data_IF_913257782754
#
_entry.id   IF_913257782754
#
_cell.length_a   1.000
_cell.length_b   1.000
_cell.length_c   1.000
_cell.angle_alpha   90.00
_cell.angle_beta   90.00
_cell.angle_gamma   90.00
#
_symmetry.space_group_name_H-M   'P 1'
#
loop_
_entity.id
_entity.type
_entity.pdbx_description
1 polymer ?
#
# COMPACT_ATOMS: atom_id res chain seq x y z
N UNK A 1 -16.77 1.85 -2.64
CA UNK A 1 -16.33 2.59 -1.69
C UNK A 1 -17.49 3.52 -1.45
N UNK A 2 -18.37 3.32 -0.20
CA UNK A 2 -18.89 4.25 0.39
C UNK A 2 -18.78 5.55 1.05
N UNK A 3 -19.76 6.72 0.77
CA UNK A 3 -19.19 8.11 0.98
C UNK A 3 -20.11 8.25 2.46
N UNK A 4 -18.82 9.21 3.41
CA UNK A 4 -19.72 9.50 4.34
C UNK A 4 -21.02 10.16 4.54
N UNK A 5 -21.82 10.23 5.66
CA UNK A 5 -23.22 10.89 5.33
C UNK A 5 -23.17 11.48 6.11
N UNK A 6 -23.61 13.04 5.91
CA UNK A 6 -23.55 14.52 6.21
C UNK A 6 -23.51 14.29 8.00
N UNK A 7 -22.36 15.09 8.32
CA UNK A 7 -22.35 15.28 9.94
C UNK A 7 -21.39 13.85 10.04
N UNK A 8 -21.25 12.79 9.72
CA UNK A 8 -20.61 11.57 10.05
C UNK A 8 -18.85 12.02 9.89
N UNK A 9 -18.27 11.79 10.73
CA UNK A 9 -16.82 11.80 10.88
C UNK A 9 -16.03 10.49 11.30
N UNK A 10 -14.75 10.56 11.08
CA UNK A 10 -14.12 9.39 10.62
C UNK A 10 -12.97 10.01 11.93
N UNK A 11 -12.52 9.83 13.34
CA UNK A 11 -11.45 10.07 14.26
C UNK A 11 -9.82 8.86 13.55
N UNK A 12 -8.91 10.10 13.30
CA UNK A 12 -7.71 8.78 12.84
C UNK A 12 -6.79 8.73 14.16
N UNK A 13 -7.30 7.54 15.14
CA UNK A 13 -6.62 7.24 16.19
C UNK A 13 -6.29 6.19 15.95
N UNK A 14 -6.41 5.41 15.00
CA UNK A 14 -6.52 3.82 15.04
C UNK A 14 -7.00 3.04 14.69
N UNK A 15 -7.97 2.85 15.89
CA UNK A 15 -9.41 1.75 16.62
C UNK A 15 -10.20 1.24 15.63
N UNK A 16 -10.65 1.91 14.74
CA UNK A 16 -11.71 1.64 13.99
C UNK A 16 -13.12 1.58 14.29
N UNK A 17 -13.23 2.11 15.48
CA UNK A 17 -14.59 1.98 16.86
C UNK A 17 -15.76 2.95 16.27
N UNK A 18 -15.44 3.98 15.15
CA UNK A 18 -16.25 5.23 14.51
C UNK A 18 -17.76 4.53 14.02
N UNK A 19 -18.74 4.55 14.28
CA UNK A 19 -19.83 4.44 13.50
C UNK A 19 -19.36 4.36 12.05
N UNK A 20 -19.01 5.14 11.57
CA UNK A 20 -18.69 5.18 10.25
C UNK A 20 -17.99 3.44 9.82
N UNK A 21 -16.93 3.53 10.33
CA UNK A 21 -16.88 1.64 10.07
C UNK A 21 -17.22 0.72 10.04
N UNK A 22 -18.22 0.52 10.70
CA UNK A 22 -19.45 -0.06 10.80
C UNK A 22 -20.17 -0.48 10.16
N UNK A 23 -20.35 0.36 8.93
CA UNK A 23 -21.45 0.61 8.14
C UNK A 23 -20.95 -0.01 6.48
N UNK A 24 -19.70 -0.32 6.39
CA UNK A 24 -19.12 -0.87 5.53
C UNK A 24 -18.52 -2.17 5.42
N UNK A 25 -18.33 -2.99 4.44
CA UNK A 25 -18.10 -4.49 4.59
C UNK A 25 -16.35 -4.38 4.44
N UNK A 26 -15.81 -5.43 4.89
CA UNK A 26 -14.17 -5.60 4.76
C UNK A 26 -13.90 -6.32 3.78
N UNK A 27 -12.99 -5.48 3.10
CA UNK A 27 -12.23 -6.41 2.00
C UNK A 27 -11.73 -7.05 2.58
N UNK A 28 -11.44 -8.83 2.18
CA UNK A 28 -10.66 -9.16 3.06
C UNK A 28 -10.12 -10.35 2.41
N UNK A 29 -9.93 -10.82 1.27
CA UNK A 29 -9.09 -11.28 -0.02
C UNK A 29 -8.02 -10.92 -0.71
N UNK A 30 -6.68 -10.92 0.94
CA UNK A 30 -5.31 -10.91 0.17
C UNK A 30 -5.16 -11.87 -0.56
N UNK A 31 -3.97 -11.78 -1.21
CA UNK A 31 -3.33 -12.86 -2.17
C UNK A 31 -1.89 -13.02 -1.87
N UNK A 32 -1.62 -14.13 -1.68
CA UNK A 32 0.22 -14.11 -1.22
C UNK A 32 1.03 -13.85 -2.77
N UNK A 33 1.27 -13.09 -2.80
CA UNK A 33 2.89 -12.78 -3.93
C UNK A 33 4.08 -13.43 -3.83
N UNK A 34 4.26 -14.07 -2.67
CA UNK A 34 5.58 -14.74 -2.41
C UNK A 34 5.92 -15.47 -2.87
N UNK A 35 7.31 -15.33 -3.72
CA UNK A 35 8.03 -16.37 -4.81
C UNK A 35 7.69 -16.18 -6.15
N UNK A 36 8.35 -16.68 -7.09
CA UNK A 36 8.07 -16.39 -8.53
C UNK A 36 6.70 -17.24 -9.13
N UNK A 37 5.61 -16.63 -9.23
CA UNK A 37 5.00 -17.65 -10.48
C UNK A 37 4.94 -17.44 -11.85
N UNK A 38 5.03 -18.66 -12.36
CA UNK A 38 4.75 -19.08 -13.86
C UNK A 38 4.04 -20.05 -14.22
N UNK A 39 2.17 -19.35 -14.11
CA UNK A 39 1.56 -20.02 -14.16
C UNK A 39 -0.05 -19.41 -13.03
N UNK A 40 -0.61 -20.04 -13.75
CA UNK A 40 -2.27 -20.02 -13.18
C UNK A 40 -2.55 -21.23 -11.48
N UNK A 41 -1.46 -22.27 -11.49
CA UNK A 41 -0.87 -22.74 -10.34
C UNK A 41 0.21 -22.10 -9.19
N UNK A 42 -0.67 -22.73 -8.16
CA UNK A 42 0.14 -22.36 -6.24
C UNK A 42 1.73 -22.73 -6.72
N UNK A 43 2.47 -22.24 -6.23
CA UNK A 43 3.78 -23.01 -6.39
C UNK A 43 4.00 -23.62 -4.60
N UNK A 44 5.38 -24.55 -4.53
CA UNK A 44 4.92 -24.73 -3.48
C UNK A 44 5.35 -23.56 -2.82
N UNK A 45 6.32 -22.55 -2.65
CA UNK A 45 6.71 -21.66 -2.01
C UNK A 45 5.36 -20.69 -1.11
N UNK A 46 4.14 -20.56 -2.37
CA UNK A 46 3.04 -19.67 -1.63
C UNK A 46 2.03 -20.65 -0.69
N UNK A 47 2.49 -21.85 -0.58
CA UNK A 47 1.85 -23.05 -0.23
C UNK A 47 2.62 -23.04 1.29
N UNK A 48 3.70 -22.69 1.20
CA UNK A 48 4.69 -22.55 2.71
C UNK A 48 4.39 -21.24 3.06
N UNK A 49 4.49 -20.14 2.65
CA UNK A 49 4.72 -18.83 3.27
C UNK A 49 3.29 -18.62 3.65
N UNK A 50 2.01 -18.98 3.22
CA UNK A 50 0.71 -18.98 3.15
C UNK A 50 0.69 -19.95 4.68
N UNK A 51 1.27 -20.60 4.61
CA UNK A 51 1.39 -21.77 5.52
C UNK A 51 1.92 -21.46 7.27
N UNK A 52 2.67 -20.35 6.82
CA UNK A 52 3.94 -19.67 7.90
C UNK A 52 3.02 -18.48 8.28
N UNK A 53 2.69 -17.78 7.76
CA UNK A 53 1.76 -16.67 7.92
C UNK A 53 0.18 -16.84 8.62
N UNK A 54 0.10 -18.01 7.98
CA UNK A 54 -1.46 -18.21 9.37
C UNK A 54 -0.59 -18.78 10.22
N UNK A 55 0.42 -19.40 10.76
CA UNK A 55 1.24 -19.77 12.07
C UNK A 55 1.42 -18.68 12.78
N UNK A 56 1.94 -17.87 12.30
CA UNK A 56 2.15 -16.33 12.53
C UNK A 56 1.27 -15.39 13.14
N UNK A 57 0.25 -15.55 12.06
CA UNK A 57 -0.98 -14.36 12.50
C UNK A 57 -2.17 -15.04 13.01
N UNK A 58 -2.00 -16.37 12.92
CA UNK A 58 -3.26 -16.72 13.37
C UNK A 58 -4.85 -16.87 13.17
N UNK A 59 -4.27 -16.62 11.31
CA UNK A 59 -5.76 -16.46 10.35
C UNK A 59 -4.84 -16.25 9.22
N UNK A 60 -6.14 -17.08 7.98
CA UNK A 60 -5.85 -17.66 7.11
C UNK A 60 -6.35 -16.47 6.22
N UNK A 61 -6.54 -15.17 6.49
CA UNK A 61 -6.84 -13.74 6.27
C UNK A 61 -6.31 -12.99 7.20
N UNK A 62 -5.07 -12.70 7.39
CA UNK A 62 -4.46 -11.94 8.28
C UNK A 62 -4.47 -10.42 7.86
N UNK A 63 -5.06 -10.09 6.85
CA UNK A 63 -5.46 -8.42 6.45
C UNK A 63 -6.80 -8.38 6.36
N UNK A 64 -7.47 -7.46 6.64
CA UNK A 64 -8.47 -6.79 6.33
C UNK A 64 -8.59 -5.38 6.13
N UNK A 65 -9.40 -4.37 4.48
CA UNK A 65 -9.05 -3.44 4.89
C UNK A 65 -10.91 -2.86 5.00
N UNK A 66 -11.48 -1.89 5.16
CA UNK A 66 -12.28 -0.82 4.78
C UNK A 66 -11.76 0.47 4.32
N UNK A 67 -12.92 0.83 3.51
CA UNK A 67 -12.74 2.18 2.60
C UNK A 67 -13.82 3.00 2.74
N UNK A 68 -13.90 4.15 3.49
CA UNK A 68 -14.88 5.55 2.85
C UNK A 68 -14.30 6.45 2.41
N UNK A 69 -15.15 7.37 1.94
CA UNK A 69 -14.55 8.96 1.21
C UNK A 69 -15.28 10.26 2.02
N UNK A 70 -15.31 10.96 1.44
CA UNK A 70 -15.82 12.47 1.31
C UNK A 70 -15.45 13.55 0.33
N UNK A 71 -15.95 14.67 0.31
CA UNK A 71 -15.36 15.87 -1.04
C UNK A 71 -13.93 16.17 -0.38
N UNK A 72 -13.53 15.69 0.33
CA UNK A 72 -11.86 16.38 0.81
C UNK A 72 -10.92 14.93 1.10
N UNK A 73 -11.33 13.77 1.60
CA UNK A 73 -10.35 12.90 2.23
C UNK A 73 -10.82 11.06 1.32
N UNK A 74 -9.94 10.64 0.97
CA UNK A 74 -10.41 9.20 1.19
C UNK A 74 -10.04 8.49 2.74
N UNK A 75 -10.68 7.59 2.88
CA UNK A 75 -10.26 6.80 4.38
C UNK A 75 -9.80 5.04 3.74
N UNK A 76 -8.76 4.92 4.61
CA UNK A 76 -8.50 3.25 4.77
C UNK A 76 -8.12 3.16 5.98
N UNK A 77 -8.82 2.14 6.34
CA UNK A 77 -9.22 1.74 7.94
C UNK A 77 -8.41 -0.04 7.68
N UNK A 78 -7.60 -0.50 8.05
CA UNK A 78 -6.94 -1.67 8.19
C UNK A 78 -6.81 -2.27 9.79
N UNK A 79 -6.90 -3.67 9.49
CA UNK A 79 -6.66 -4.68 10.63
C UNK A 79 -5.12 -5.49 10.28
N UNK A 80 -4.13 -5.70 10.68
CA UNK A 80 -3.33 -6.45 10.11
C UNK A 80 -3.28 -7.64 11.25
N UNK A 81 -3.60 -8.84 11.31
CA UNK A 81 -3.28 -9.86 12.43
C UNK A 81 -1.96 -10.48 12.12
N UNK A 82 -1.52 -10.07 13.65
CA UNK A 82 0.23 -11.17 13.41
C UNK A 82 0.47 -10.60 15.27
N UNK A 83 0.46 -12.14 15.61
CA UNK A 83 1.31 -13.02 16.68
C UNK A 83 2.49 -11.76 17.07
N UNK A 84 3.48 -11.51 16.39
CA UNK A 84 4.24 -10.89 16.14
C UNK A 84 4.52 -9.43 15.18
N UNK A 85 5.21 -8.31 15.60
CA UNK A 85 5.39 -7.47 14.68
C UNK A 85 6.73 -6.93 14.36
N UNK A 86 7.79 -6.96 13.60
CA UNK A 86 8.53 -6.33 14.05
C UNK A 86 8.68 -4.59 13.60
N UNK A 87 9.07 -3.63 14.16
CA UNK A 87 8.81 -2.24 13.68
C UNK A 87 9.62 -1.07 14.56
N UNK A 88 10.99 -1.28 14.33
CA UNK A 88 11.78 -0.67 14.53
C UNK A 88 11.87 1.16 13.67
N UNK A 89 11.29 0.82 13.03
CA UNK A 89 11.63 2.67 12.33
C UNK A 89 10.29 3.43 12.51
N UNK A 90 10.61 4.89 12.75
CA UNK A 90 10.04 6.42 13.35
C UNK A 90 10.03 7.29 12.59
N UNK A 91 9.09 8.08 11.99
CA UNK A 91 9.03 8.84 12.06
C UNK A 91 8.56 9.04 10.24
N UNK A 92 8.34 10.15 9.25
CA UNK A 92 7.67 10.49 8.33
C UNK A 92 9.46 10.53 7.08
N UNK A 93 9.25 9.94 5.95
CA UNK A 93 10.04 10.40 4.73
C UNK A 93 11.48 10.96 5.45
N UNK A 94 11.70 12.09 5.38
CA UNK A 94 13.04 12.71 5.36
C UNK A 94 13.30 12.43 6.88
N UNK A 95 12.87 13.00 7.58
CA UNK A 95 13.06 12.35 9.52
C UNK A 95 12.58 10.65 9.51
N UNK A 96 12.73 9.67 8.75
CA UNK A 96 12.87 8.55 9.06
C UNK A 96 13.93 8.03 9.58
N UNK A 97 13.87 7.39 10.99
CA UNK A 97 14.60 6.57 11.73
C UNK A 97 14.79 5.42 12.19
N UNK A 98 15.84 4.67 12.80
CA UNK A 98 15.50 3.19 13.23
C UNK A 98 16.59 3.49 14.41
N UNK A 99 16.80 2.84 15.69
CA UNK A 99 17.79 2.71 16.34
C UNK A 99 18.32 1.06 16.39
N UNK A 100 17.90 0.29 15.39
CA UNK A 100 18.16 -0.69 15.11
C UNK A 100 19.57 -0.17 14.08
N UNK A 101 18.99 0.12 13.20
CA UNK A 101 19.90 0.77 11.14
C UNK A 101 20.33 2.18 11.81
N UNK A 102 20.75 2.14 12.30
CA UNK A 102 21.69 3.68 12.77
C UNK A 102 22.62 4.46 11.53
N UNK A 103 23.09 3.30 10.64
CA UNK A 103 24.24 3.84 9.39
C UNK A 103 24.00 3.57 8.17
N UNK A 104 22.56 3.41 8.40
CA UNK A 104 21.76 2.99 6.71
C UNK A 104 20.57 3.70 6.76
N UNK A 105 20.28 4.80 5.79
CA UNK A 105 18.85 5.52 5.39
C UNK A 105 17.60 3.87 5.73
N UNK A 106 16.69 4.46 6.53
CA UNK A 106 15.68 3.32 6.76
C UNK A 106 13.98 3.97 5.86
N UNK A 107 13.43 2.52 5.32
CA UNK A 107 11.86 2.62 4.76
C UNK A 107 11.41 2.24 5.85
N UNK A 108 9.90 2.32 5.65
CA UNK A 108 9.03 1.35 6.49
C UNK A 108 9.55 -0.06 6.25
N UNK A 109 9.16 -0.46 4.58
CA UNK A 109 9.99 -1.74 4.64
C UNK A 109 10.70 -2.52 5.09
N UNK A 110 11.82 -1.84 6.41
CA UNK A 110 12.49 -2.61 6.86
C UNK A 110 11.62 -3.24 8.03
N UNK A 111 10.39 -3.08 7.90
CA UNK A 111 9.68 -3.29 9.26
C UNK A 111 8.93 -4.20 8.55
N UNK A 112 7.72 -4.77 9.37
CA UNK A 112 6.42 -5.55 8.83
C UNK A 112 5.18 -4.16 8.28
N UNK A 113 4.82 -3.90 7.43
CA UNK A 113 4.48 -2.45 6.91
C UNK A 113 2.53 -3.07 5.84
N UNK A 114 2.46 -1.68 5.69
CA UNK A 114 0.71 -2.11 5.00
C UNK A 114 1.50 -1.04 3.90
N UNK A 115 0.88 -1.22 3.00
CA UNK A 115 0.94 -0.53 1.19
C UNK A 115 -0.33 -0.09 0.93
N UNK A 116 -0.70 1.08 0.22
CA UNK A 116 -1.53 1.50 -0.76
C UNK A 116 -0.83 2.27 -1.54
N UNK A 117 -1.52 1.61 -3.15
CA UNK A 117 -1.49 2.32 -4.35
C UNK A 117 -2.25 2.77 -4.83
N UNK A 118 -2.80 3.92 -5.79
CA UNK A 118 -3.90 4.51 -6.02
C UNK A 118 -3.41 4.77 -7.27
N UNK A 119 -3.95 4.60 -8.32
CA UNK A 119 -3.84 5.11 -9.68
C UNK A 119 -5.25 5.51 -10.00
N UNK A 120 -5.67 7.39 -9.73
CA UNK A 120 -6.76 7.82 -10.02
C UNK A 120 -7.22 8.05 -11.75
N UNK A 121 -5.98 8.40 -12.21
CA UNK A 121 -6.45 8.40 -13.75
C UNK A 121 -6.50 7.01 -14.55
N UNK A 122 -5.98 5.55 -13.88
CA UNK A 122 -6.17 4.77 -14.57
C UNK A 122 -5.14 4.83 -15.57
N UNK A 123 -3.89 5.19 -15.93
CA UNK A 123 -3.24 5.51 -16.85
C UNK A 123 -1.56 4.85 -16.69
N UNK A 124 -1.52 3.62 -15.39
CA UNK A 124 -0.45 3.15 -15.23
C UNK A 124 0.67 4.16 -14.69
N UNK A 125 0.66 5.70 -14.90
CA UNK A 125 1.39 6.31 -14.71
C UNK A 125 1.24 7.33 -13.38
N UNK A 126 1.81 8.24 -12.87
CA UNK A 126 1.66 8.50 -11.72
C UNK A 126 0.73 8.61 -10.88
N UNK A 127 0.98 6.84 -10.55
CA UNK A 127 0.08 6.19 -9.21
C UNK A 127 0.94 6.55 -7.90
N UNK A 128 0.12 6.82 -7.32
CA UNK A 128 0.60 7.02 -5.48
C UNK A 128 0.80 6.11 -4.85
N UNK A 129 2.36 5.70 -4.04
CA UNK A 129 2.34 4.88 -3.46
C UNK A 129 2.38 5.28 -1.67
N UNK A 130 1.98 4.99 -1.04
CA UNK A 130 2.17 5.05 0.91
C UNK A 130 2.30 3.71 1.19
N UNK A 131 3.10 3.68 2.46
CA UNK A 131 3.66 2.46 3.08
C UNK A 131 3.63 3.29 4.53
N UNK A 132 3.11 2.13 5.53
CA UNK A 132 3.46 2.67 6.53
C UNK A 132 3.74 1.20 7.73
N UNK A 133 4.40 1.43 9.04
CA UNK A 133 4.44 0.16 9.76
C UNK A 133 3.76 0.44 11.09
N UNK A 134 3.62 -0.42 11.69
CA UNK A 134 2.97 -0.46 13.52
C UNK A 134 3.31 0.43 14.27
N UNK A 135 4.92 1.15 14.14
CA UNK A 135 5.05 2.56 14.88
C UNK A 135 4.79 3.98 14.48
N UNK A 136 3.65 3.71 13.18
CA UNK A 136 3.16 5.06 12.62
C UNK A 136 4.35 5.55 11.89
N UNK A 137 5.74 4.94 11.31
CA UNK A 137 6.46 5.44 10.48
C UNK A 137 6.02 5.39 9.02
N UNK A 138 6.28 6.15 8.02
CA UNK A 138 5.29 6.64 6.84
C UNK A 138 6.19 7.40 6.24
N UNK A 139 5.71 6.90 4.48
CA UNK A 139 6.31 7.05 3.43
C UNK A 139 5.23 7.09 2.28
N UNK A 140 5.86 8.41 1.45
CA UNK A 140 4.39 7.90 0.07
C UNK A 140 5.43 8.65 -0.78
N UNK A 141 4.88 8.69 -1.91
CA UNK A 141 6.17 8.56 -3.12
C UNK A 141 5.04 8.71 -4.65
N UNK A 142 5.29 9.16 -5.52
CA UNK A 142 4.65 9.47 -6.96
C UNK A 142 5.22 8.33 -7.86
N UNK A 143 4.59 7.37 -8.89
CA UNK A 143 5.44 7.19 -9.41
C UNK A 143 5.16 7.32 -10.87
N UNK A 144 6.31 7.54 -11.50
CA UNK A 144 5.76 8.49 -12.85
C UNK A 144 6.10 7.89 -14.25
N UNK A 145 7.02 6.77 -14.15
CA UNK A 145 7.22 5.67 -15.53
C UNK A 145 7.19 4.56 -14.86
N UNK A 146 6.37 3.71 -15.22
CA UNK A 146 6.88 1.88 -16.10
C UNK A 146 8.12 1.74 -16.90
N UNK A 147 9.10 1.01 -16.22
CA UNK A 147 10.00 1.30 -16.93
C UNK A 147 10.10 -0.10 -17.60
N UNK A 148 10.83 -0.44 -18.84
CA UNK A 148 10.66 -1.45 -20.11
C UNK A 148 11.24 -2.65 -18.86
N UNK A 149 10.35 -3.83 -17.98
CA UNK A 149 10.66 -4.87 -17.95
C UNK A 149 11.09 -5.03 -16.36
N UNK A 150 11.25 -4.08 -15.45
CA UNK A 150 11.94 -3.93 -13.89
C UNK A 150 11.02 -3.08 -13.25
N UNK A 151 9.97 -2.92 -13.45
CA UNK A 151 9.07 -2.18 -12.43
C UNK A 151 8.95 -0.81 -12.98
N UNK A 152 7.99 -0.13 -12.26
CA UNK A 152 8.02 1.63 -12.68
C UNK A 152 9.16 2.27 -11.73
N UNK A 153 9.37 3.47 -12.02
CA UNK A 153 10.83 4.11 -11.38
C UNK A 153 10.08 4.93 -10.55
N UNK A 154 10.54 5.31 -9.27
CA UNK A 154 10.40 6.12 -8.25
C UNK A 154 11.03 7.38 -9.43
N UNK A 155 10.19 8.85 -9.31
CA UNK A 155 11.64 9.80 -9.76
C UNK A 155 12.85 9.65 -9.05
N UNK A 156 13.98 9.61 -9.57
CA UNK A 156 14.98 10.37 -9.30
C UNK A 156 14.82 11.59 -8.36
N UNK A 157 14.92 11.53 -7.73
CA UNK A 157 14.97 12.85 -6.42
C UNK A 157 14.47 14.42 -7.41
N UNK A 158 13.18 14.43 -6.76
CA UNK A 158 12.82 16.03 -6.33
C UNK A 158 11.24 16.08 -6.08
N UNK A 159 10.49 14.40 -6.17
CA UNK A 159 9.17 14.31 -6.35
C UNK A 159 8.98 13.35 -5.09
N UNK A 160 10.16 12.95 -4.64
CA UNK A 160 9.89 12.41 -3.51
C UNK A 160 10.34 12.32 -2.07
N UNK A 161 9.93 11.46 -0.96
CA UNK A 161 10.70 10.99 -0.13
C UNK A 161 11.81 9.95 -0.08
N UNK A 162 12.96 10.72 -0.53
CA UNK A 162 14.46 10.10 -0.99
C UNK A 162 14.06 8.20 -0.77
N UNK A 163 14.10 7.94 -2.09
CA UNK A 163 14.55 6.31 -2.07
C UNK A 163 15.56 6.51 -2.19
N UNK A 164 17.15 5.87 -1.18
CA UNK A 164 18.87 6.14 -1.49
C UNK A 164 18.77 4.53 -1.80
N UNK A 165 19.28 4.66 -3.10
CA UNK A 165 20.15 4.33 -3.50
C UNK A 165 21.22 5.16 -4.23
N UNK A 166 22.65 5.86 -4.01
CA UNK A 166 23.16 6.81 -4.10
C UNK A 166 22.39 7.72 -4.32
N UNK A 167 22.78 8.83 -3.15
CA UNK A 167 23.37 10.32 -3.45
C UNK A 167 23.42 10.78 -1.87
N UNK A 168 24.39 11.35 -1.36
CA UNK A 168 24.33 12.52 -0.15
C UNK A 168 23.57 13.79 -0.64
N UNK A 169 23.29 14.24 0.60
CA UNK A 169 22.11 15.83 0.42
C UNK A 169 21.06 15.23 0.71
N UNK A 170 20.22 14.93 1.37
CA UNK A 170 18.67 14.72 1.53
C UNK A 170 17.89 16.00 1.35
N UNK A 171 16.90 16.34 1.71
CA UNK A 171 16.00 17.26 1.94
C UNK A 171 15.37 17.35 0.64
N UNK A 172 13.82 17.09 0.23
CA UNK A 172 12.90 17.35 -0.60
C UNK A 172 13.53 18.96 -0.65
N UNK A 173 14.07 19.04 -1.68
CA UNK A 173 14.79 20.62 -1.92
C UNK A 173 13.73 21.50 -2.34
N UNK A 174 13.10 22.61 -1.04
CA UNK A 174 11.99 23.72 -1.51
C UNK A 174 12.45 24.56 -2.58
N UNK A 175 13.55 24.62 -3.05
CA UNK A 175 13.96 25.23 -4.24
C UNK A 175 13.10 24.66 -5.75
N UNK A 176 12.18 23.69 -5.49
CA UNK A 176 11.34 23.56 -6.87
C UNK A 176 10.39 24.32 -7.41
N UNK A 177 9.96 25.45 -7.15
CA UNK A 177 9.00 26.65 -7.47
C UNK A 177 8.69 26.68 -8.26
N UNK A 178 9.81 26.21 -10.01
CA UNK A 178 10.02 26.49 -11.40
C UNK A 178 9.21 25.31 -12.43
N UNK A 179 9.65 24.39 -11.38
CA UNK A 179 9.24 22.86 -12.30
C UNK A 179 8.35 22.08 -11.55
N UNK A 180 7.60 22.10 -10.45
CA UNK A 180 6.24 21.69 -9.73
C UNK A 180 6.93 21.05 -8.34
N UNK A 181 7.58 21.21 -7.29
CA UNK A 181 7.76 20.75 -5.93
C UNK A 181 7.94 20.02 -5.35
N UNK A 182 8.41 19.53 -3.96
CA UNK A 182 8.51 18.06 -3.48
C UNK A 182 6.85 17.68 -3.02
N UNK A 183 6.45 16.48 -3.96
CA UNK A 183 5.22 16.35 -3.51
C UNK A 183 5.15 15.13 -2.18
N UNK A 184 4.70 15.49 -1.46
CA UNK A 184 4.18 14.42 -0.23
C UNK A 184 2.59 14.89 0.18
N UNK A 185 2.33 13.92 0.57
CA UNK A 185 0.88 13.66 1.27
C UNK A 185 1.03 14.87 2.97
N UNK A 186 2.18 14.13 3.37
CA UNK A 186 2.22 14.79 4.89
C UNK A 186 2.34 16.53 4.78
N UNK A 187 2.22 17.07 6.10
CA UNK A 187 2.54 19.21 5.76
C UNK A 187 3.55 18.87 5.82
N UNK A 188 3.69 20.10 4.41
CA UNK A 188 5.27 20.41 4.63
C UNK A 188 5.56 21.73 4.57
N UNK A 189 3.96 23.27 4.93
CA UNK A 189 3.83 24.29 5.00
C UNK A 189 4.41 24.94 6.52
N UNK A 190 4.58 25.87 6.90
CA UNK A 190 5.08 26.76 8.20
C UNK A 190 3.95 27.22 8.46
N UNK A 191 2.29 27.13 7.78
CA UNK A 191 1.20 27.82 8.60
C UNK A 191 -0.20 26.37 8.48
N UNK A 192 0.45 25.58 8.25
CA UNK A 192 -0.46 24.27 8.24
C UNK A 192 -0.97 23.71 9.40
N UNK A 193 -2.09 23.32 9.91
CA UNK A 193 -2.65 22.92 11.12
C UNK A 193 -2.55 21.44 10.99
N UNK A 194 -2.37 21.15 12.48
CA UNK A 194 -2.66 19.21 12.28
C UNK A 194 -4.12 19.36 11.62
N UNK A 195 -3.93 18.21 11.02
CA UNK A 195 -5.18 17.77 9.90
C UNK A 195 -5.76 18.57 8.48
N UNK A 196 -4.51 19.15 8.35
CA UNK A 196 -4.66 19.60 7.18
C UNK A 196 -4.51 18.68 5.71
N UNK A 197 -3.37 18.03 6.25
CA UNK A 197 -2.81 17.22 4.99
C UNK A 197 -3.39 15.80 5.19
N UNK A 198 -2.63 14.30 5.12
CA UNK A 198 -2.58 13.02 5.31
C UNK A 198 -3.02 13.20 6.84
N UNK A 199 -3.28 12.20 7.56
CA UNK A 199 -3.26 11.71 8.72
C UNK A 199 -3.50 10.00 8.91
N UNK A 200 -2.22 9.79 9.78
CA UNK A 200 -2.10 8.05 10.23
C UNK A 200 -1.92 7.90 11.39
N UNK A 201 -2.93 6.87 11.65
CA UNK A 201 -2.47 5.95 13.40
C UNK A 201 -2.44 4.98 13.21
N UNK A 202 -1.89 4.46 13.83
CA UNK A 202 -1.98 2.99 14.21
C UNK A 202 -2.25 2.77 15.97
N UNK A 203 -3.26 1.47 16.34
CA UNK A 203 -3.73 1.40 17.52
C UNK A 203 -3.08 -0.58 18.17
N UNK A 204 -2.42 -1.21 18.45
CA UNK A 204 -2.21 -2.83 18.97
C UNK A 204 -3.34 -3.02 19.66
N UNK A 205 -3.70 -4.73 19.01
CA UNK A 205 -4.86 -5.48 19.50
C UNK A 205 -4.36 -6.37 20.00
N UNK A 206 -5.39 -7.29 20.87
CA UNK A 206 -4.65 -8.49 21.34
C UNK A 206 -4.63 -9.12 20.23
N UNK A 207 -4.28 -9.38 18.64
CA UNK A 207 -4.37 -10.14 17.94
C UNK A 207 -3.40 -9.89 16.46
N UNK A 208 -2.68 -8.07 16.64
CA UNK A 208 -2.00 -7.52 15.23
C UNK A 208 -2.01 -6.16 15.69
N UNK A 209 -2.31 -5.51 15.09
CA UNK A 209 -2.65 -4.24 14.99
C UNK A 209 -3.79 -3.19 14.11
N UNK A 210 -4.24 -2.27 13.89
CA UNK A 210 -5.12 -1.95 13.32
C UNK A 210 -4.15 -0.50 12.92
N UNK A 211 -4.70 0.07 11.81
CA UNK A 211 -4.42 1.39 11.41
C UNK A 211 -5.72 2.58 11.02
N UNK A 212 -5.84 3.48 10.71
CA UNK A 212 -6.48 4.83 10.45
C UNK A 212 -5.53 5.50 9.13
N UNK A 213 -5.96 5.48 8.11
CA UNK A 213 -5.16 6.89 7.25
C UNK A 213 -6.30 7.42 6.91
N UNK A 214 -5.96 9.06 6.40
CA UNK A 214 -7.19 9.65 5.60
C UNK A 214 -5.90 10.62 4.66
N UNK A 215 -6.52 10.12 3.61
CA UNK A 215 -5.96 10.74 2.28
C UNK A 215 -6.44 11.65 1.45
N UNK A 216 -5.72 13.05 1.56
CA UNK A 216 -6.30 13.97 1.02
C UNK A 216 -6.45 13.78 -0.54
N UNK A 217 -7.72 13.71 -1.21
CA UNK A 217 -7.77 13.93 -2.44
C UNK A 217 -7.23 14.71 -3.34
N UNK A 218 -7.29 16.00 -3.30
CA UNK A 218 -7.02 17.33 -3.43
C UNK A 218 -5.18 18.24 -2.91
N UNK A 219 -4.84 18.22 -3.69
CA UNK A 219 -3.59 19.17 -2.94
C UNK A 219 -3.94 19.93 -2.48
N UNK A 220 -3.13 21.28 -1.77
CA UNK A 220 -3.45 22.64 -1.15
C UNK A 220 -1.96 22.91 -1.27
N UNK A 221 -1.81 24.45 -0.92
CA UNK A 221 -0.45 25.10 -0.61
C UNK A 221 0.51 24.32 0.47
N UNK A 222 -0.42 23.49 1.61
CA UNK A 222 0.36 22.97 2.54
C UNK A 222 0.52 21.49 2.65
N UNK A 223 0.00 21.43 1.53
CA UNK A 223 0.04 19.01 1.09
C UNK A 223 -0.25 19.03 0.01
N UNK A 224 0.33 17.58 -0.48
CA UNK A 224 0.05 17.51 -1.64
C UNK A 224 -1.22 16.25 -1.67
N UNK A 225 -1.73 15.57 -3.19
CA UNK A 225 -2.85 14.85 -2.84
C UNK A 225 -3.17 13.67 -3.34
N UNK A 226 -4.06 12.57 -3.17
CA UNK A 226 -3.88 11.55 -4.11
C UNK A 226 -4.20 11.92 -5.99
N UNK A 227 -4.81 12.88 -6.22
CA UNK A 227 -5.06 13.60 -7.49
C UNK A 227 -4.05 14.27 -8.06
N UNK A 228 -2.58 14.49 -7.33
CA UNK A 228 -2.40 16.02 -7.81
C UNK A 228 -1.18 15.60 -8.60
N UNK A 229 -0.46 15.82 -9.74
CA UNK A 229 0.53 15.53 -10.63
C UNK A 229 1.52 16.72 -10.97
N UNK A 230 2.72 16.40 -11.53
CA UNK A 230 3.42 17.53 -12.26
C UNK A 230 2.78 18.68 -12.75
N UNK A 231 2.64 20.08 -13.05
CA UNK A 231 2.18 20.76 -14.05
C UNK A 231 2.60 20.52 -15.60
N UNK A 232 3.46 20.10 -15.67
CA UNK A 232 4.11 20.35 -17.28
C UNK A 232 3.83 18.63 -17.96
N UNK A 233 2.86 18.18 -17.48
CA UNK A 233 1.91 16.78 -17.44
C UNK A 233 0.91 16.74 -17.57
N UNK A 234 -0.14 17.41 -17.74
CA UNK A 234 -0.96 17.40 -17.87
C UNK A 234 -1.50 16.52 -19.17
N UNK A 235 -2.21 15.20 -19.14
CA UNK A 235 -2.62 14.52 -20.03
C UNK A 235 -3.33 15.65 -20.67
N UNK A 236 -3.27 15.85 -21.95
CA UNK A 236 -4.05 16.49 -23.10
C UNK A 236 -4.96 16.74 -22.66
N UNK A 237 -5.76 17.46 -22.45
CA UNK A 237 -7.72 17.61 -22.06
C UNK A 237 -8.22 16.87 -20.75
N UNK A 238 -7.34 16.41 -20.01
CA UNK A 238 -8.22 15.83 -18.57
C UNK A 238 -7.58 16.75 -17.49
N UNK A 239 -8.64 17.90 -17.18
CA UNK A 239 -8.19 18.43 -15.53
C UNK A 239 -8.54 17.89 -14.74
N UNK A 240 -7.13 17.72 -13.65
CA UNK A 240 -7.07 17.35 -12.01
C UNK A 240 -8.59 17.15 -11.67
N UNK A 241 -9.68 18.17 -11.54
CA UNK A 241 -10.46 18.05 -10.56
C UNK A 241 -11.39 16.94 -11.51
N UNK A 242 -11.31 16.84 -12.87
CA UNK A 242 -12.43 16.09 -13.53
C UNK A 242 -12.24 14.46 -12.90
N UNK A 243 -11.15 13.66 -12.35
CA UNK A 243 -10.89 12.91 -11.56
C UNK A 243 -11.39 12.74 -10.33
N UNK A 244 -11.76 13.42 -9.17
CA UNK A 244 -12.47 13.91 -8.14
C UNK A 244 -14.17 12.64 -8.03
N UNK A 245 -14.10 12.11 -7.11
CA UNK A 245 -15.06 10.91 -7.15
C UNK A 245 -16.27 12.17 -7.01
N UNK A 246 -16.69 13.58 -6.42
CA UNK A 246 -17.56 14.11 -6.34
C UNK A 246 -18.04 14.97 -7.59
N UNK A 247 -16.77 15.01 -8.72
CA UNK A 247 -17.08 15.48 -10.19
C UNK A 247 -17.83 14.54 -10.86
N UNK A 248 -18.04 13.26 -10.56
CA UNK A 248 -18.78 11.95 -11.29
C UNK A 248 -17.67 11.09 -11.69
N UNK A 249 -16.59 11.23 -11.32
CA UNK A 249 -15.51 10.17 -11.56
C UNK A 249 -16.01 8.21 -10.60
N UNK A 250 -16.07 7.12 -11.06
CA UNK A 250 -16.65 6.51 -10.47
C UNK A 250 -15.68 5.36 -9.91
N UNK A 251 -14.35 5.32 -10.35
CA UNK A 251 -13.66 4.65 -10.46
C UNK A 251 -12.06 5.54 -10.38
N UNK A 252 -11.41 4.43 -8.94
CA UNK A 252 -9.84 4.62 -9.38
C UNK A 252 -9.50 3.47 -9.30
N UNK A 253 -7.99 3.34 -9.42
CA UNK A 253 -7.20 2.03 -9.48
C UNK A 253 -6.38 2.09 -7.92
N UNK A 254 -6.66 0.49 -7.77
CA UNK A 254 -5.98 1.02 -6.11
C UNK A 254 -5.53 -0.40 -5.63
N UNK A 255 -4.59 -0.59 -5.22
CA UNK A 255 -4.29 -2.03 -4.08
C UNK A 255 -3.82 -1.81 -3.25
N UNK A 256 -4.36 -2.53 -1.93
CA UNK A 256 -3.53 -2.72 -0.85
C UNK A 256 -2.47 -3.73 -0.47
N UNK A 257 -1.51 -3.54 0.26
CA UNK A 257 -1.05 -5.17 0.82
C UNK A 257 -0.13 -4.69 1.93
N UNK A 258 -0.06 -6.08 2.51
CA UNK A 258 0.24 -6.31 3.79
C UNK A 258 1.74 -7.35 3.19
N UNK A 259 3.37 -6.60 4.09
CA UNK A 259 4.45 -6.86 3.93
C UNK A 259 4.85 -7.13 5.29
N UNK A 260 5.36 -8.87 5.81
CA UNK A 260 5.54 -9.10 6.57
C UNK A 260 7.40 -9.19 6.19
N UNK A 261 8.07 -8.02 6.48
CA UNK A 261 9.73 -8.20 6.03
C UNK A 261 10.07 -8.69 7.21
N UNK A 262 10.61 -10.15 6.86
CA UNK A 262 11.61 -10.77 8.33
C UNK A 262 12.81 -9.98 7.83
N UNK A 263 13.78 -9.70 8.65
CA UNK A 263 15.02 -9.71 8.67
C UNK A 263 15.86 -9.79 7.38
N UNK A 264 15.16 -9.38 6.11
CA UNK A 264 15.57 -10.40 4.92
C UNK A 264 16.93 -9.41 3.92
N UNK A 265 16.97 -8.23 4.86
CA UNK A 265 18.43 -7.54 4.16
C UNK A 265 20.09 -8.06 4.73
N UNK A 266 19.88 -8.69 6.06
CA UNK A 266 21.34 -8.92 6.39
C UNK A 266 21.64 -10.06 6.38
N UNK A 267 20.87 -11.54 5.50
CA UNK A 267 20.75 -12.75 5.82
C UNK A 267 20.83 -13.73 4.79
N UNK A 268 20.34 -12.92 3.59
CA UNK A 268 20.49 -13.77 2.01
C UNK A 268 20.67 -12.78 0.84
N UNK A 269 21.54 -13.81 0.23
CA UNK A 269 22.20 -13.21 -0.78
C UNK A 269 21.14 -13.39 -2.09
N UNK A 270 21.46 -12.96 -3.17
CA UNK A 270 20.58 -13.04 -4.65
C UNK A 270 19.91 -14.65 -5.15
N UNK A 271 21.09 -15.42 -4.73
CA UNK A 271 21.07 -17.11 -4.59
C UNK A 271 19.99 -17.61 -4.00
N UNK A 272 20.16 -17.35 -2.53
CA UNK A 272 19.53 -18.22 -1.90
C UNK A 272 17.91 -17.47 -1.85
N UNK A 273 17.49 -16.10 -2.99
CA UNK A 273 16.28 -15.99 -3.05
C UNK A 273 15.47 -17.05 -4.10
N UNK A 274 15.90 -17.86 -4.75
CA UNK A 274 15.87 -19.11 -5.95
C UNK A 274 15.54 -20.26 -5.58
N UNK A 275 15.73 -20.67 -4.20
CA UNK A 275 15.56 -21.82 -3.71
C UNK A 275 14.51 -21.86 -2.74
N UNK A 276 12.65 -22.56 -2.99
CA UNK A 276 12.18 -22.67 -2.12
C UNK A 276 12.38 -22.98 -0.42
N UNK A 277 13.42 -24.17 -0.88
CA UNK A 277 13.65 -25.47 0.48
C UNK A 277 14.19 -24.49 1.30
N UNK A 278 14.86 -23.49 1.04
CA UNK A 278 15.92 -22.72 2.03
C UNK A 278 15.11 -21.46 2.90
N UNK A 279 14.22 -20.75 1.89
CA UNK A 279 12.90 -20.18 2.61
C UNK A 279 11.96 -20.96 3.30
N UNK A 280 11.80 -21.97 3.24
CA UNK A 280 10.85 -22.74 4.02
C UNK A 280 11.66 -23.27 5.14
N UNK A 281 13.12 -23.61 4.95
CA UNK A 281 13.97 -24.15 6.16
C UNK A 281 13.95 -22.58 7.04
N UNK A 282 14.00 -21.70 6.64
CA UNK A 282 14.43 -20.09 7.44
C UNK A 282 13.10 -19.98 7.96
N UNK A 283 12.17 -20.12 7.65
CA UNK A 283 10.53 -19.91 8.28
C UNK A 283 10.57 -20.51 9.24
N UNK A 284 11.13 -21.84 9.18
CA UNK A 284 10.53 -22.67 10.30
C UNK A 284 11.64 -22.51 11.63
N UNK A 285 12.95 -22.31 10.79
CA UNK A 285 13.80 -21.96 12.09
C UNK A 285 13.55 -20.59 13.02
N UNK A 286 12.87 -19.35 12.36
CA UNK A 286 11.79 -18.56 12.64
C UNK A 286 10.98 -18.42 14.08
N UNK A 287 10.03 -19.53 13.08
CA UNK A 287 8.97 -19.94 14.28
C UNK A 287 9.01 -20.55 15.30
N UNK A 288 10.20 -21.78 15.57
CA UNK A 288 10.91 -22.39 15.97
C UNK A 288 11.11 -21.62 17.54
N UNK A 289 12.08 -20.25 16.86
CA UNK A 289 12.58 -19.74 17.87
C UNK A 289 12.11 -18.25 18.50
N UNK A 290 11.25 -17.93 17.61
CA UNK A 290 10.25 -17.16 17.45
C UNK A 290 9.23 -18.10 18.62
N UNK A 291 8.79 -19.12 18.69
CA UNK A 291 8.09 -19.44 19.94
C UNK A 291 8.58 -19.63 20.68
N UNK A 292 10.06 -20.29 20.94
CA UNK A 292 11.07 -20.64 22.12
C UNK A 292 10.82 -19.30 23.02
N UNK A 293 11.11 -18.41 22.18
CA UNK A 293 11.74 -17.16 22.82
C UNK A 293 10.35 -16.11 23.43
N UNK A 294 9.06 -16.30 23.04
CA UNK A 294 8.23 -15.16 23.26
C UNK A 294 6.84 -16.39 23.20
N UNK A 295 7.48 -17.42 22.69
CA UNK A 295 5.22 -18.16 22.78
C UNK A 295 4.11 -17.69 22.26
N UNK A 296 3.89 -17.10 21.49
CA UNK A 296 2.52 -16.66 20.45
C UNK A 296 1.16 -16.90 21.04
N UNK A 297 1.18 -16.11 22.45
CA UNK A 297 0.23 -16.53 23.06
C UNK A 297 -0.65 -14.67 23.47
N UNK A 298 0.02 -14.19 22.93
CA UNK A 298 -0.12 -12.59 23.00
C UNK A 298 0.59 -12.38 21.66
N UNK A 299 -0.07 -10.68 21.26
CA UNK A 299 0.68 -9.75 20.14
C UNK A 299 2.10 -8.96 21.02
N UNK A 300 3.00 -8.93 19.90
CA UNK A 300 4.13 -7.88 20.64
C UNK A 300 4.79 -7.36 19.53
N UNK A 301 4.50 -5.94 19.36
CA UNK A 301 5.66 -4.90 18.95
C UNK A 301 7.13 -5.13 19.18
N UNK A 302 8.39 -5.71 18.42
CA UNK A 302 9.52 -5.71 18.41
C UNK A 302 10.20 -4.33 18.23
N UNK A 303 10.15 -3.37 18.67
CA UNK A 303 11.24 -2.20 18.39
C UNK A 303 12.85 -2.42 18.17
N UNK A 304 12.96 -3.84 18.45
CA UNK A 304 14.61 -3.68 18.21
C UNK A 304 14.71 -4.60 16.73
N UNK A 305 13.85 -4.87 16.61
CA UNK A 305 13.66 -6.46 15.11
C UNK A 305 14.37 -7.61 15.54
N UNK A 306 14.36 -7.62 16.77
CA UNK A 306 15.35 -8.96 17.22
C UNK A 306 14.60 -10.26 17.06
N UNK A 307 13.56 -10.12 16.83
CA UNK A 307 12.86 -11.50 16.29
C UNK A 307 12.72 -11.77 15.24
N UNK A 308 13.16 -12.33 14.16
CA UNK A 308 12.93 -12.98 12.87
C UNK A 308 11.54 -12.80 12.10
N UNK A 309 11.01 -12.42 11.39
CA UNK A 309 9.72 -13.44 10.66
C UNK A 309 9.71 -13.43 9.28
N UNK A 310 8.95 -13.87 9.37
CA UNK A 310 9.01 -14.62 7.74
C UNK A 310 8.28 -13.98 6.60
N UNK A 311 9.23 -14.13 5.54
CA UNK A 311 8.50 -13.01 4.50
C UNK A 311 7.27 -13.72 4.45
N UNK A 312 6.11 -13.00 3.97
CA UNK A 312 4.98 -13.08 3.71
C UNK A 312 4.34 -11.80 3.26
N UNK A 313 4.41 -11.17 1.79
CA UNK A 313 3.47 -10.36 1.18
C UNK A 313 2.10 -10.77 -0.02
N UNK A 314 1.64 -9.77 0.58
CA UNK A 314 -0.01 -9.76 0.06
C UNK A 314 -0.66 -9.12 -0.49
N UNK A 315 -1.36 -9.00 -1.64
CA UNK A 315 -2.15 -7.90 -1.99
C UNK A 315 -3.42 -8.02 -2.22
N UNK A 316 -4.28 -6.93 -2.58
CA UNK A 316 -5.84 -7.11 -2.00
C UNK A 316 -6.63 -7.95 -3.56
N UNK A 317 -5.74 -8.08 -4.33
CA UNK A 317 -5.79 -8.83 -5.76
C UNK A 317 -4.72 -9.70 -6.59
N UNK A 318 -4.95 -10.04 -7.84
CA UNK A 318 -4.09 -10.57 -8.46
C UNK A 318 -3.02 -9.25 -9.31
N UNK A 319 -1.95 -9.47 -9.12
CA UNK A 319 -0.85 -7.83 -9.68
C UNK A 319 -0.73 -8.42 -11.28
N UNK A 320 -0.68 -9.56 -11.57
CA UNK A 320 -0.87 -10.06 -13.14
C UNK A 320 0.56 -10.61 -13.47
N UNK A 321 1.13 -10.76 -14.38
CA UNK A 321 2.59 -11.34 -14.66
C UNK A 321 3.93 -11.63 -13.74
N UNK A 322 4.22 -10.23 -13.70
CA UNK A 322 5.21 -9.72 -12.91
C UNK A 322 4.99 -9.79 -11.60
N UNK A 323 4.04 -9.42 -11.14
CA UNK A 323 4.00 -10.05 -9.56
C UNK A 323 4.57 -8.90 -8.88
N UNK A 324 4.67 -7.71 -9.26
CA UNK A 324 5.49 -6.94 -8.32
C UNK A 324 4.63 -5.59 -7.57
N UNK A 325 4.23 -5.58 -6.65
CA UNK A 325 3.46 -4.23 -6.11
C UNK A 325 3.65 -2.81 -6.22
N UNK A 326 4.87 -2.55 -6.57
CA UNK A 326 5.59 -1.09 -7.04
C UNK A 326 5.37 -0.95 -8.61
N UNK A 327 4.78 -2.36 -9.56
CA UNK A 327 4.50 -2.41 -10.87
C UNK A 327 3.48 -3.40 -11.63
N UNK A 328 2.25 -3.46 -10.58
CA UNK A 328 1.47 -4.10 -11.07
C UNK A 328 0.69 -4.14 -12.45
N UNK A 329 0.63 -5.05 -13.24
CA UNK A 329 0.18 -5.29 -14.63
C UNK A 329 -1.50 -5.08 -14.39
N UNK A 330 -1.86 -5.35 -13.32
CA UNK A 330 -3.46 -5.17 -12.95
C UNK A 330 -3.69 -4.79 -11.63
N UNK A 331 -4.49 -3.52 -11.28
CA UNK A 331 -4.87 -2.95 -10.38
C UNK A 331 -6.54 -3.71 -10.03
N UNK A 332 -6.68 -3.47 -8.53
CA UNK A 332 -8.14 -3.46 -8.44
C UNK A 332 -8.78 -2.09 -8.81
N UNK A 333 -9.90 -2.26 -8.16
CA UNK A 333 -11.30 -1.06 -8.32
C UNK A 333 -11.51 -0.49 -7.41
N UNK A 334 -11.56 1.07 -7.08
CA UNK A 334 -12.37 1.26 -6.41
C UNK A 334 -13.69 2.30 -6.62
N UNK A 335 -14.51 1.51 -6.79
CA UNK A 335 -16.09 2.00 -7.20
C UNK A 335 -16.38 2.95 -6.12
N UNK A 336 -16.76 4.58 -6.25
CA UNK A 336 -17.22 5.44 -5.52
C UNK A 336 -19.02 5.26 -5.57
N UNK A 337 -19.68 4.45 -4.55
CA UNK A 337 -20.98 4.82 -3.95
C UNK A 337 -21.64 6.23 -4.52
N UNK A 338 -23.32 5.95 -5.12
CA UNK A 338 -23.62 7.28 -4.64
C UNK A 338 -23.47 8.67 -5.87
N UNK A 339 -22.61 7.90 -6.78
CA UNK A 339 -22.01 8.84 -7.93
C UNK A 339 -23.54 8.89 -9.14
N UNK A 340 -24.66 9.41 -8.56
CA UNK A 340 -26.01 9.08 -9.20
C UNK A 340 -26.45 8.63 -9.86
N UNK A 341 -25.96 7.07 -10.51
CA UNK A 341 -26.05 6.51 -11.00
C UNK A 341 -26.59 4.64 -10.96
N UNK A 342 -27.17 4.17 -11.35
CA UNK A 342 -27.71 2.98 -10.91
C UNK A 342 -26.63 1.74 -10.77
N UNK A 343 -26.71 1.16 -9.68
CA UNK A 343 -25.36 -0.01 -9.46
C UNK A 343 -24.86 -0.68 -10.65
N UNK A 344 -23.35 -0.69 -10.90
CA UNK A 344 -22.98 -1.82 -11.79
C UNK A 344 -22.63 -2.62 -11.30
N UNK A 345 -23.22 -3.83 -10.95
CA UNK A 345 -22.82 -5.23 -10.23
C UNK A 345 -21.31 -5.59 -11.04
N UNK A 346 -20.62 -5.90 -10.16
CA UNK A 346 -19.21 -6.86 -10.10
C UNK A 346 -18.68 -6.74 -11.57
N UNK A 347 -17.58 -5.92 -11.90
CA UNK A 347 -16.34 -6.40 -12.70
C UNK A 347 -16.03 -8.31 -12.81
N UNK A 348 -16.25 -8.53 -13.98
CA UNK A 348 -15.85 -10.20 -13.83
C UNK A 348 -14.12 -10.47 -14.18
N UNK A 349 -13.83 -10.72 -13.58
CA UNK A 349 -12.12 -11.52 -14.27
C UNK A 349 -12.53 -12.22 -15.38
N UNK A 350 -11.20 -11.82 -16.07
CA UNK A 350 -11.37 -12.74 -17.72
C UNK A 350 -10.22 -13.74 -17.20
N UNK A 351 -11.20 -14.77 -16.35
CA UNK A 351 -11.19 -16.45 -16.94
C UNK A 351 -11.82 -17.46 -17.97
N UNK A 352 -12.63 -16.68 -18.90
CA UNK A 352 -12.93 -16.99 -19.96
C UNK A 352 -12.41 -16.66 -21.30
N UNK A 353 -11.44 -15.45 -21.29
CA UNK A 353 -10.61 -15.46 -22.76
C UNK A 353 -9.89 -15.96 -23.35
N UNK A 354 -10.29 -17.66 -22.65
CA UNK A 354 -9.32 -18.76 -23.54
C UNK A 354 -9.92 -19.26 -24.80
N UNK A 355 -8.89 -18.81 -25.89
CA UNK A 355 -9.33 -19.02 -27.57
C UNK A 355 -9.70 -18.32 -28.07
N UNK A 356 -9.41 -17.38 -28.98
CA UNK A 356 -9.45 -16.43 -30.41
C UNK A 356 -9.94 -15.58 -30.28
N UNK A 357 -9.71 -14.65 -29.66
CA UNK A 357 -9.80 -12.99 -29.97
C UNK A 357 -8.57 -11.85 -29.40
N UNK A 358 -8.29 -11.34 -30.18
CA UNK A 358 -7.27 -10.17 -29.92
C UNK A 358 -7.52 -9.40 -28.70
N UNK A 359 -6.13 -8.78 -28.30
CA UNK A 359 -5.92 -7.85 -27.02
C UNK A 359 -6.76 -6.50 -26.98
N UNK A 360 -7.08 -6.35 -28.16
CA UNK A 360 -7.68 -4.88 -28.31
C UNK A 360 -9.03 -5.24 -27.73
N UNK A 361 -9.46 -6.46 -27.71
CA UNK A 361 -11.16 -6.62 -27.57
C UNK A 361 -11.82 -6.63 -25.89
N UNK A 362 -10.44 -6.57 -25.11
CA UNK A 362 -10.70 -6.80 -23.51
C UNK A 362 -10.47 -5.52 -23.55
N UNK A 363 -10.16 -4.38 -23.55
CA UNK A 363 -9.98 -3.28 -22.92
C UNK A 363 -11.21 -2.63 -23.39
N UNK A 364 -12.16 -2.95 -24.56
CA UNK A 364 -13.45 -2.30 -24.75
C UNK A 364 -14.61 -2.88 -23.72
N UNK A 365 -14.82 -4.24 -23.24
CA UNK A 365 -15.46 -4.13 -22.47
C UNK A 365 -15.64 -3.33 -20.97
N UNK A 366 -14.98 -2.27 -20.59
CA UNK A 366 -14.78 -1.46 -19.06
C UNK A 366 -15.61 -0.65 -19.74
N UNK A 367 -15.63 0.15 -20.80
CA UNK A 367 -15.83 1.73 -21.08
C UNK A 367 -17.41 1.44 -21.52
N UNK A 368 -18.28 0.58 -22.10
CA UNK A 368 -19.58 -0.14 -22.76
C UNK A 368 -20.35 -0.39 -21.77
N UNK A 369 -20.21 -0.63 -20.20
CA UNK A 369 -21.07 -0.84 -19.47
C UNK A 369 -21.51 0.24 -18.53
N UNK A 370 -20.94 1.60 -19.20
CA UNK A 370 -21.59 3.04 -18.70
C UNK A 370 -22.04 4.63 -19.27
N UNK A 371 -22.12 3.41 -21.02
CA UNK A 371 -22.87 5.04 -21.59
C UNK A 371 -24.36 4.75 -21.44
#
# INVERSE_FOLDING_TARGET
VQRLRQGQQISIDGRLEDEAWAEVPWLENFMDLAGPRHGSERTSWQNASRDYARRLTGSENPTRVKLRWDEEFLYVGAELRSKHVAASVEGHCDNLRSDVWQSTPVLPYFDDDFEVFIDASQSNYYYVEFEMNARNATYDTLWYLPQAGLGSVAPECSLCCNTTWNAGTGLCDHGAEEEGGSWTMEMFAAGARPGDGMLSATTSTSLGWRLEIRFPILSSREHGGLLNRPSSQHLPDVPVESLHPARGQRFWWATFANALHANWWSKLTAADTKHPEFIKWLCEQVIRDDQQRYGFSQFLVDANNAAPTCYYEASSQNLGGHQYMHNPDQFGYLQFAEVAASHCSNVYWLDSCSRRSTRLRCLYCIQRCCS
#
